data_IF_501346486424
#
_entry.id   IF_501346486424
#
_cell.length_a   1.000
_cell.length_b   1.000
_cell.length_c   1.000
_cell.angle_alpha   90.00
_cell.angle_beta   90.00
_cell.angle_gamma   90.00
#
_symmetry.space_group_name_H-M   'P 1'
#
loop_
_entity.id
_entity.type
_entity.pdbx_description
1 polymer ?
#
# COMPACT_ATOMS: atom_id res chain seq x y z
N UNK A 1 21.70 -5.58 -22.52
CA UNK A 1 21.04 -5.79 -21.07
C UNK A 1 21.05 -4.68 -20.25
N UNK A 2 19.32 -3.84 -20.47
CA UNK A 2 18.51 -3.04 -19.87
C UNK A 2 17.66 -3.66 -18.82
N UNK A 3 18.25 -4.44 -17.90
CA UNK A 3 17.61 -5.18 -16.74
C UNK A 3 18.07 -3.94 -15.68
N UNK A 4 17.56 -2.61 -15.42
CA UNK A 4 18.25 -1.21 -14.40
C UNK A 4 17.44 -0.32 -14.15
N UNK A 5 16.19 -0.05 -15.39
CA UNK A 5 15.33 0.70 -14.71
C UNK A 5 14.25 0.82 -13.29
N UNK A 6 14.30 -0.80 -12.61
CA UNK A 6 13.76 -1.21 -11.66
C UNK A 6 13.91 -0.62 -10.25
N UNK A 7 14.87 0.65 -10.27
CA UNK A 7 15.72 0.54 -8.64
C UNK A 7 15.56 2.24 -8.58
N UNK A 8 15.02 3.19 -10.07
CA UNK A 8 15.34 4.66 -9.27
C UNK A 8 14.15 5.45 -8.77
N UNK A 9 13.62 4.61 -7.78
CA UNK A 9 12.83 5.22 -7.56
C UNK A 9 12.35 4.94 -5.50
N UNK A 10 13.59 4.03 -5.04
CA UNK A 10 13.17 3.82 -4.16
C UNK A 10 13.91 4.60 -2.88
N UNK A 11 13.90 5.75 -2.96
CA UNK A 11 14.83 6.57 -1.96
C UNK A 11 13.97 8.22 -2.08
N UNK A 12 12.87 8.27 -1.24
CA UNK A 12 11.98 9.44 -0.45
C UNK A 12 10.84 9.66 0.05
N UNK A 13 9.95 8.70 0.04
CA UNK A 13 8.69 8.37 0.40
C UNK A 13 8.16 7.04 0.64
N UNK A 14 7.62 7.20 1.56
CA UNK A 14 6.88 6.02 2.36
C UNK A 14 6.05 5.39 1.27
N UNK A 15 6.01 4.48 -0.21
CA UNK A 15 4.97 3.92 -0.67
C UNK A 15 3.88 4.40 -0.39
N UNK A 16 2.44 4.54 -0.99
CA UNK A 16 0.94 4.45 -0.26
C UNK A 16 1.18 2.81 -0.29
N UNK A 17 1.52 1.70 -0.53
CA UNK A 17 1.33 0.13 -0.70
C UNK A 17 2.59 0.21 0.58
N UNK A 18 3.69 0.86 1.25
CA UNK A 18 4.39 0.35 3.05
C UNK A 18 3.13 1.11 3.65
N UNK A 19 2.67 2.52 3.45
CA UNK A 19 1.91 2.78 4.65
C UNK A 19 0.47 1.72 4.57
N UNK A 20 0.15 1.36 3.82
CA UNK A 20 -1.17 0.57 3.65
C UNK A 20 -0.64 -0.72 4.71
N UNK A 21 0.37 -1.63 3.96
CA UNK A 21 1.09 -2.63 5.02
C UNK A 21 1.35 -2.53 6.38
N UNK A 22 1.67 -1.28 6.56
CA UNK A 22 2.00 -1.05 7.92
C UNK A 22 1.03 -0.72 8.89
N UNK A 23 0.06 -0.22 8.69
CA UNK A 23 -1.07 -0.39 8.67
C UNK A 23 -1.96 -1.60 9.45
N UNK A 24 -2.10 -2.57 7.77
CA UNK A 24 -2.39 -3.47 8.13
C UNK A 24 -1.35 -4.65 9.50
N UNK A 25 -0.47 -4.68 8.93
CA UNK A 25 0.69 -5.36 10.46
C UNK A 25 0.26 -4.87 11.66
N UNK A 26 0.38 -3.47 11.77
CA UNK A 26 0.31 -2.68 13.12
C UNK A 26 -1.24 -2.57 13.57
N UNK A 27 -2.58 -2.48 13.22
CA UNK A 27 -4.07 -2.42 13.29
C UNK A 27 -4.81 -3.34 12.44
N UNK A 28 -4.71 -4.25 12.13
CA UNK A 28 -5.92 -4.96 11.08
C UNK A 28 -7.27 -4.39 11.59
N UNK A 29 -7.53 -4.57 12.68
CA UNK A 29 -8.46 -4.33 13.18
C UNK A 29 -9.46 -3.21 12.26
N UNK A 30 -8.66 -2.22 12.01
CA UNK A 30 -9.10 -0.81 11.25
C UNK A 30 -9.38 -0.64 9.98
N UNK A 31 -8.37 -1.87 9.12
CA UNK A 31 -8.61 -2.37 7.92
C UNK A 31 -9.88 -2.66 7.60
N UNK A 32 -10.17 -4.00 8.86
CA UNK A 32 -11.58 -4.27 9.03
C UNK A 32 -12.94 -3.79 9.20
N UNK A 33 -12.25 -2.94 9.72
CA UNK A 33 -13.62 -2.21 10.51
C UNK A 33 -14.00 -0.58 10.01
N UNK A 34 -12.92 -0.34 9.78
CA UNK A 34 -13.30 1.01 8.39
C UNK A 34 -13.70 0.85 7.25
N UNK A 35 -14.24 1.89 6.84
CA UNK A 35 -14.68 2.34 5.88
C UNK A 35 -13.48 2.71 4.94
N UNK A 36 -13.10 2.18 3.36
CA UNK A 36 -12.62 2.37 2.44
C UNK A 36 -11.87 3.88 2.28
N UNK A 37 -12.91 5.06 2.48
CA UNK A 37 -12.93 6.35 2.71
C UNK A 37 -12.01 7.02 3.67
N UNK A 38 -12.09 6.05 4.83
CA UNK A 38 -11.95 7.14 6.09
C UNK A 38 -10.11 6.19 5.95
N UNK A 39 -9.62 4.98 5.56
CA UNK A 39 -8.95 4.80 5.57
C UNK A 39 -7.63 5.36 4.82
N UNK A 40 -8.32 5.88 3.22
CA UNK A 40 -7.44 6.44 2.30
C UNK A 40 -7.27 8.13 2.83
N UNK A 41 -7.97 8.39 3.42
CA UNK A 41 -7.70 9.86 4.19
C UNK A 41 -6.76 9.77 5.50
N UNK A 42 -6.65 8.78 5.67
CA UNK A 42 -5.88 8.27 7.04
C UNK A 42 -4.42 8.14 6.78
N UNK A 43 -4.27 7.49 5.45
CA UNK A 43 -2.89 7.32 4.71
C UNK A 43 -2.51 8.31 4.38
N UNK A 44 -3.17 9.39 4.30
CA UNK A 44 -3.05 10.66 3.68
C UNK A 44 -2.43 10.54 1.68
N UNK A 45 -4.00 9.43 1.61
CA UNK A 45 -4.08 9.18 -0.19
C UNK A 45 -5.45 8.72 -1.10
N UNK A 46 -5.45 8.96 -2.11
CA UNK A 46 -6.90 9.04 -2.18
C UNK A 46 -7.63 7.52 -2.32
N UNK A 47 -8.93 7.02 -2.33
CA UNK A 47 -9.29 5.74 -2.25
C UNK A 47 -8.98 5.13 -3.79
N UNK A 48 -8.90 5.80 -4.58
CA UNK A 48 -8.60 4.61 -5.74
C UNK A 48 -6.98 4.66 -5.46
N UNK A 49 -6.26 5.15 -5.15
CA UNK A 49 -4.79 4.80 -4.76
C UNK A 49 -4.77 3.59 -3.84
N UNK A 50 -5.71 3.43 -2.63
CA UNK A 50 -5.78 2.87 -1.98
C UNK A 50 -6.40 1.55 -2.75
N UNK A 51 -7.39 1.19 -3.01
CA UNK A 51 -7.80 0.22 -3.81
C UNK A 51 -7.04 -0.29 -4.47
N UNK A 52 -5.73 0.58 -5.30
CA UNK A 52 -4.53 -0.03 -5.93
C UNK A 52 -3.80 -0.44 -5.56
N UNK A 53 -3.57 0.25 -3.90
CA UNK A 53 -2.89 -0.70 -3.16
C UNK A 53 -3.13 -2.01 -2.64
N UNK A 54 -3.92 -2.29 -2.14
CA UNK A 54 -5.27 -3.15 -1.47
C UNK A 54 -4.93 -4.52 -3.16
N UNK A 55 -5.32 -4.09 -4.19
CA UNK A 55 -4.92 -5.24 -5.22
C UNK A 55 -3.24 -5.79 -5.37
N UNK A 56 -2.66 -5.06 -5.33
CA UNK A 56 -1.39 -5.07 -5.27
C UNK A 56 -0.90 -5.88 -3.93
N UNK A 57 -1.18 -5.15 -2.76
CA UNK A 57 -0.70 -6.06 -2.32
C UNK A 57 -1.05 -7.78 -1.65
N UNK A 58 -2.13 -7.70 -2.03
CA UNK A 58 -2.69 -9.05 -1.83
C UNK A 58 -1.60 -9.97 -3.46
N UNK A 59 -1.71 -9.21 -4.29
CA UNK A 59 -0.84 -10.63 -5.44
C UNK A 59 0.34 -10.56 -5.06
N UNK A 60 1.30 -9.49 -3.96
CA UNK A 60 2.70 -10.08 -3.24
C UNK A 60 2.67 -11.13 -2.10
N UNK A 61 1.78 -11.00 -1.58
CA UNK A 61 1.49 -12.35 -0.89
C UNK A 61 0.60 -13.06 -1.10
N UNK A 62 0.47 -13.28 -2.51
CA UNK A 62 0.36 -15.05 -2.90
C UNK A 62 1.60 -15.35 -3.95
N UNK A 63 2.27 -14.73 -3.77
CA UNK A 63 4.16 -15.02 -4.35
C UNK A 63 5.33 -15.40 -3.30
N UNK A 64 4.87 -15.31 -2.15
CA UNK A 64 5.64 -15.91 -0.69
C UNK A 64 5.10 -17.25 -0.65
#
# INVERSE_FOLDING_TARGET
AISSQEHADSQRFENAAERYERLLREKPEIILRAPMIHIASFLQMTPETLSRVRGVTYNSNAKK
#
